data_IF_491697187750
#
_entry.id   IF_491697187750
#
_cell.length_a   1.000
_cell.length_b   1.000
_cell.length_c   1.000
_cell.angle_alpha   90.00
_cell.angle_beta   90.00
_cell.angle_gamma   90.00
#
_symmetry.space_group_name_H-M   'P 1'
#
loop_
_entity.id
_entity.type
_entity.pdbx_description
1 polymer ?
#
# COMPACT_ATOMS: atom_id res chain seq x y z
N UNK A 1 -40.77 -8.08 75.75
CA UNK A 1 -40.94 -8.99 74.46
C UNK A 1 -40.44 -8.16 73.14
N UNK A 2 -40.39 -6.74 73.19
CA UNK A 2 -40.16 -6.16 72.30
C UNK A 2 -38.90 -5.89 71.59
N UNK A 3 -37.69 -6.07 72.77
CA UNK A 3 -36.32 -6.37 72.65
C UNK A 3 -35.89 -7.72 71.80
N UNK A 4 -36.91 -8.73 72.52
CA UNK A 4 -36.63 -9.97 72.41
C UNK A 4 -36.64 -10.43 70.16
N UNK A 5 -37.80 -9.85 69.82
CA UNK A 5 -38.51 -9.64 68.48
C UNK A 5 -36.99 -8.99 67.83
N UNK A 6 -36.73 -7.81 68.37
CA UNK A 6 -35.08 -6.94 67.63
C UNK A 6 -34.16 -7.92 67.54
N UNK A 7 -33.89 -8.51 68.55
CA UNK A 7 -33.00 -9.67 68.66
C UNK A 7 -32.75 -10.87 67.72
N UNK A 8 -33.97 -11.55 67.38
CA UNK A 8 -34.12 -12.42 66.40
C UNK A 8 -34.34 -11.88 64.83
N UNK A 9 -34.50 -10.55 64.68
CA UNK A 9 -34.88 -10.14 63.68
C UNK A 9 -33.63 -9.12 62.91
N UNK A 10 -32.50 -9.02 63.91
CA UNK A 10 -31.19 -8.62 63.84
C UNK A 10 -29.89 -9.81 63.31
N UNK A 11 -30.33 -10.90 64.29
CA UNK A 11 -29.63 -12.64 63.59
C UNK A 11 -30.05 -12.93 62.57
N UNK A 12 -31.67 -13.17 61.43
CA UNK A 12 -32.18 -13.25 60.76
C UNK A 12 -31.33 -12.50 59.83
N UNK A 13 -31.45 -11.48 59.55
CA UNK A 13 -30.54 -10.33 58.90
C UNK A 13 -29.43 -10.93 58.77
N UNK A 14 -28.16 -11.11 59.59
CA UNK A 14 -27.06 -11.44 59.27
C UNK A 14 -26.89 -12.62 59.08
N UNK A 15 -28.14 -13.82 59.35
CA UNK A 15 -27.68 -15.04 58.28
C UNK A 15 -27.99 -15.04 56.93
N UNK A 16 -29.18 -14.34 56.23
CA UNK A 16 -29.38 -13.72 55.43
C UNK A 16 -28.37 -13.24 54.39
N UNK A 17 -27.69 -12.06 55.25
CA UNK A 17 -26.42 -11.37 54.17
C UNK A 17 -25.13 -12.39 54.48
N UNK A 18 -25.14 -13.67 55.29
CA UNK A 18 -23.77 -14.61 55.26
C UNK A 18 -24.39 -15.68 54.65
N UNK A 19 -25.20 -16.24 54.46
CA UNK A 19 -25.36 -17.18 53.66
C UNK A 19 -26.19 -16.32 51.96
N UNK A 20 -26.10 -15.56 51.55
CA UNK A 20 -26.03 -14.69 50.48
C UNK A 20 -24.53 -14.22 50.17
N UNK A 21 -23.62 -13.94 50.97
CA UNK A 21 -22.55 -14.05 50.50
C UNK A 21 -21.59 -15.00 50.17
N UNK A 22 -22.08 -16.70 51.10
CA UNK A 22 -21.45 -17.36 50.72
C UNK A 22 -22.26 -18.33 49.64
N UNK A 23 -23.74 -17.82 49.08
CA UNK A 23 -23.92 -18.27 47.92
C UNK A 23 -23.68 -17.61 46.61
N UNK A 24 -22.93 -16.41 46.65
CA UNK A 24 -22.19 -15.67 45.58
C UNK A 24 -20.99 -16.09 45.55
N UNK A 25 -20.32 -16.17 46.81
CA UNK A 25 -18.99 -17.32 46.29
C UNK A 25 -19.09 -18.47 45.98
N UNK A 26 -20.04 -19.42 46.29
CA UNK A 26 -19.78 -20.38 45.40
C UNK A 26 -20.37 -20.24 44.16
N UNK A 27 -21.27 -19.43 43.79
CA UNK A 27 -22.03 -19.54 41.75
C UNK A 27 -20.70 -18.94 41.41
N UNK A 28 -19.77 -18.44 41.41
CA UNK A 28 -18.69 -17.38 41.01
C UNK A 28 -17.58 -17.95 41.33
N UNK A 29 -16.97 -18.88 42.43
CA UNK A 29 -16.38 -20.47 41.57
C UNK A 29 -16.86 -21.26 40.85
N UNK A 30 -18.18 -21.76 40.65
CA UNK A 30 -18.73 -22.44 39.51
C UNK A 30 -18.67 -21.57 38.01
N UNK A 31 -18.49 -20.33 38.09
CA UNK A 31 -18.34 -19.88 36.65
C UNK A 31 -16.70 -19.74 36.33
N UNK A 32 -16.01 -20.08 37.09
CA UNK A 32 -14.06 -20.25 36.85
C UNK A 32 -13.86 -21.28 36.71
N UNK A 33 -14.37 -22.34 36.29
CA UNK A 33 -14.36 -23.71 35.61
C UNK A 33 -14.36 -24.10 33.65
N UNK A 34 -14.85 -22.29 33.92
CA UNK A 34 -14.37 -22.25 31.68
C UNK A 34 -13.09 -22.44 31.65
N UNK A 35 -12.28 -22.94 31.02
CA UNK A 35 -10.74 -22.38 30.43
C UNK A 35 -10.48 -21.00 30.79
N UNK A 36 -9.44 -20.68 31.57
CA UNK A 36 -8.65 -19.31 31.21
C UNK A 36 -7.81 -19.95 29.81
N UNK A 37 -8.90 -19.04 28.81
CA UNK A 37 -7.69 -18.38 27.65
C UNK A 37 -7.37 -17.57 28.02
N UNK A 38 -5.92 -17.97 28.32
CA UNK A 38 -5.26 -16.56 29.01
C UNK A 38 -5.65 -15.20 27.95
N UNK A 39 -5.48 -14.06 28.64
CA UNK A 39 -5.52 -13.09 27.64
C UNK A 39 -4.53 -12.90 26.55
N UNK A 40 -3.21 -13.51 27.02
CA UNK A 40 -2.24 -13.53 26.26
C UNK A 40 -3.06 -14.19 24.44
N UNK A 41 -4.04 -15.04 24.66
CA UNK A 41 -4.06 -15.80 23.51
C UNK A 41 -5.08 -15.40 22.87
N UNK A 42 -6.18 -14.45 23.25
CA UNK A 42 -7.46 -13.47 22.64
C UNK A 42 -6.64 -12.53 22.04
N UNK A 43 -5.10 -11.84 22.17
CA UNK A 43 -4.52 -11.02 21.90
C UNK A 43 -3.64 -11.21 21.00
N UNK A 44 -2.90 -13.33 20.68
CA UNK A 44 -2.29 -13.55 19.57
C UNK A 44 -3.32 -13.76 18.55
N UNK A 45 -4.66 -14.19 19.08
CA UNK A 45 -5.48 -14.71 17.82
C UNK A 45 -5.71 -13.07 16.96
N UNK A 46 -6.24 -12.18 17.79
CA UNK A 46 -6.61 -10.90 17.23
C UNK A 46 -5.70 -10.34 16.57
N UNK A 47 -4.40 -10.32 16.73
CA UNK A 47 -2.86 -10.17 15.96
C UNK A 47 -3.26 -10.63 14.53
N UNK A 48 -3.07 -12.07 14.80
CA UNK A 48 -2.96 -13.29 13.38
C UNK A 48 -4.02 -12.77 12.69
N UNK A 49 -5.24 -12.17 13.30
CA UNK A 49 -6.26 -12.42 12.28
C UNK A 49 -6.15 -10.55 11.66
N UNK A 50 -5.65 -9.67 12.31
CA UNK A 50 -5.28 -8.67 11.59
C UNK A 50 -4.16 -8.84 10.59
N UNK A 51 -3.29 -9.53 11.20
CA UNK A 51 -2.08 -9.83 10.13
C UNK A 51 -2.55 -10.68 8.53
N UNK A 52 -3.28 -11.61 8.54
CA UNK A 52 -4.08 -12.18 7.34
C UNK A 52 -4.62 -11.23 6.90
N UNK A 53 -5.97 -10.43 7.59
CA UNK A 53 -6.36 -9.36 6.96
C UNK A 53 -5.52 -8.24 6.15
N UNK A 54 -4.36 -8.03 6.64
CA UNK A 54 -3.69 -6.80 5.31
C UNK A 54 -2.59 -7.47 4.57
N UNK A 55 -2.19 -9.12 4.86
CA UNK A 55 -1.96 -9.84 4.03
C UNK A 55 -2.97 -10.68 2.71
N UNK A 56 -4.33 -10.61 2.80
CA UNK A 56 -5.34 -10.36 2.05
C UNK A 56 -5.23 -9.54 1.22
N UNK A 57 -5.39 -7.87 1.83
CA UNK A 57 -5.27 -7.06 0.90
C UNK A 57 -4.26 -7.40 -0.52
N UNK A 58 -2.86 -7.47 0.17
CA UNK A 58 -2.08 -7.38 -0.77
C UNK A 58 -1.89 -8.61 -1.36
N UNK A 59 -2.95 -9.46 -1.64
CA UNK A 59 -3.05 -10.92 -2.38
C UNK A 59 -2.32 -10.60 -3.94
N UNK A 60 -2.35 -9.76 -4.69
CA UNK A 60 -1.58 -9.43 -5.88
C UNK A 60 -0.46 -8.91 -6.03
N UNK A 61 0.19 -8.46 -4.66
CA UNK A 61 1.58 -7.68 -5.06
C UNK A 61 2.59 -8.89 -5.17
N UNK A 62 3.74 -8.30 -5.95
CA UNK A 62 4.81 -9.54 -5.96
C UNK A 62 5.29 -10.25 -4.24
N UNK A 63 5.43 -11.78 -4.73
CA UNK A 63 5.67 -12.57 -3.37
C UNK A 63 6.77 -11.84 -2.55
N UNK A 64 8.21 -11.50 -2.75
CA UNK A 64 8.88 -10.93 -2.03
C UNK A 64 8.47 -9.54 -1.41
N UNK A 65 7.62 -8.29 -2.03
CA UNK A 65 6.73 -7.69 -0.84
C UNK A 65 5.88 -7.89 0.01
N UNK A 66 5.34 -9.37 -0.34
CA UNK A 66 4.17 -9.69 0.46
C UNK A 66 5.09 -10.31 1.76
N UNK A 67 6.68 -11.09 1.77
CA UNK A 67 6.69 -11.36 2.54
C UNK A 67 7.77 -10.55 3.54
N UNK A 68 7.99 -9.17 2.81
CA UNK A 68 8.19 -8.20 3.64
C UNK A 68 7.01 -7.32 4.28
N UNK A 69 6.10 -7.23 3.78
CA UNK A 69 5.02 -6.82 4.87
C UNK A 69 4.50 -7.86 5.62
N UNK A 70 4.62 -8.95 5.49
CA UNK A 70 4.38 -10.21 6.69
C UNK A 70 5.53 -9.75 7.85
N UNK A 71 6.74 -9.46 7.38
CA UNK A 71 7.89 -9.43 8.47
C UNK A 71 7.85 -7.77 9.48
N UNK A 72 7.07 -6.89 8.14
CA UNK A 72 6.96 -5.84 8.92
C UNK A 72 5.59 -5.73 9.92
N UNK A 73 4.66 -5.99 9.37
CA UNK A 73 3.48 -6.27 10.34
C UNK A 73 3.78 -7.21 11.55
N UNK A 74 5.04 -8.48 11.48
CA UNK A 74 5.58 -9.29 12.89
C UNK A 74 6.21 -8.07 14.14
N UNK A 75 7.11 -7.32 13.07
CA UNK A 75 8.13 -6.47 13.95
C UNK A 75 7.37 -5.06 14.45
N UNK A 76 6.02 -4.67 13.99
CA UNK A 76 5.41 -3.37 14.20
C UNK A 76 5.96 -2.68 13.49
N UNK A 77 6.91 -2.45 12.33
CA UNK A 77 7.35 -1.83 11.66
C UNK A 77 5.92 -1.26 10.23
N UNK A 78 6.71 -0.31 9.73
CA UNK A 78 5.48 -0.03 8.41
C UNK A 78 6.02 -0.22 7.22
N UNK A 79 5.51 -0.83 6.49
CA UNK A 79 5.60 -1.14 5.42
C UNK A 79 5.88 0.21 4.34
N UNK A 80 7.28 0.57 3.55
CA UNK A 80 7.20 1.61 2.59
C UNK A 80 7.21 1.51 1.47
N UNK A 81 6.08 2.63 1.32
CA UNK A 81 5.54 2.21 -0.40
C UNK A 81 6.28 3.71 -0.95
N UNK A 82 7.14 3.84 -2.14
CA UNK A 82 7.21 5.31 -2.99
C UNK A 82 6.86 5.01 -4.31
N UNK A 83 6.25 6.43 -4.52
CA UNK A 83 5.64 6.25 -5.63
C UNK A 83 6.99 7.18 -6.73
N UNK A 84 7.31 6.93 -7.49
CA UNK A 84 8.25 7.59 -8.13
C UNK A 84 7.67 7.45 -9.80
N UNK A 85 7.80 8.83 -10.44
CA UNK A 85 7.67 8.97 -11.93
C UNK A 85 7.52 10.57 -11.91
N UNK A 86 7.13 11.01 -13.64
CA UNK A 86 6.91 11.87 -13.71
C UNK A 86 5.77 12.82 -13.11
N UNK A 87 5.69 14.15 -13.29
CA UNK A 87 4.33 14.99 -13.48
C UNK A 87 3.48 14.53 -13.97
N UNK A 88 3.72 13.54 -14.70
CA UNK A 88 2.14 13.07 -15.02
C UNK A 88 1.34 11.82 -14.02
N UNK A 89 2.20 11.65 -12.88
CA UNK A 89 1.70 11.08 -11.48
C UNK A 89 0.86 12.02 -10.31
N UNK A 90 1.21 13.22 -11.08
CA UNK A 90 0.45 14.16 -9.88
C UNK A 90 1.40 14.51 -8.87
N UNK A 91 1.27 15.33 -7.29
CA UNK A 91 1.48 15.36 -6.55
C UNK A 91 0.71 15.03 -5.11
N UNK A 92 1.06 15.45 -4.19
CA UNK A 92 0.39 15.17 -2.50
C UNK A 92 -1.09 15.78 -2.62
N UNK A 93 -0.97 16.79 -3.39
CA UNK A 93 -2.52 17.59 -3.32
C UNK A 93 -3.61 17.04 -4.51
N UNK A 94 -3.11 16.37 -5.56
CA UNK A 94 -4.06 16.31 -6.30
C UNK A 94 -2.63 14.99 -7.50
N UNK A 95 -4.08 14.05 -8.13
CA UNK A 95 -3.63 13.25 -9.16
C UNK A 95 -3.79 12.05 -7.94
N UNK A 96 -2.74 11.47 -9.16
CA UNK A 96 -2.60 9.89 -8.82
C UNK A 96 -2.00 9.66 -7.35
N UNK A 97 -0.88 10.17 -7.42
CA UNK A 97 -0.09 10.30 -5.71
C UNK A 97 -1.39 10.45 -4.66
N UNK A 98 -2.09 11.14 -4.72
CA UNK A 98 -2.93 11.46 -3.75
C UNK A 98 -3.87 10.55 -3.75
N UNK A 99 -4.36 10.28 -5.00
CA UNK A 99 -5.31 9.17 -4.47
C UNK A 99 -5.11 8.05 -4.04
N UNK A 100 -3.67 7.45 -4.52
CA UNK A 100 -3.47 6.01 -3.92
C UNK A 100 -2.83 6.12 -2.88
N UNK A 101 -2.11 7.06 -2.35
CA UNK A 101 -1.72 7.35 -0.98
C UNK A 101 -2.70 7.58 -0.05
N UNK A 102 -4.32 7.84 -0.31
CA UNK A 102 -5.60 7.94 0.40
C UNK A 102 -5.91 6.43 1.07
N UNK A 103 -5.63 6.07 -0.47
CA UNK A 103 -6.35 4.77 -0.30
C UNK A 103 -5.73 3.67 0.72
N UNK A 104 -4.66 3.37 0.13
CA UNK A 104 -3.45 2.41 0.80
C UNK A 104 -3.21 2.83 2.33
N UNK A 105 -3.26 4.14 2.62
CA UNK A 105 -3.74 4.61 3.99
C UNK A 105 -4.70 4.09 4.84
N UNK A 106 -5.81 4.03 4.11
CA UNK A 106 -6.86 4.01 4.14
C UNK A 106 -7.51 2.42 4.42
N UNK A 107 -6.80 1.78 3.72
CA UNK A 107 -6.95 0.34 3.80
C UNK A 107 -6.05 -0.16 4.77
N UNK A 108 -4.78 0.02 4.74
CA UNK A 108 -3.89 -1.00 5.46
C UNK A 108 -3.77 0.10 6.69
N UNK A 109 -4.25 1.09 7.34
CA UNK A 109 -4.05 2.09 8.35
C UNK A 109 -2.60 2.20 8.61
N UNK A 110 -1.86 2.43 9.69
CA UNK A 110 -0.62 2.60 10.22
C UNK A 110 0.67 1.35 10.05
N UNK A 111 -0.30 0.18 8.95
CA UNK A 111 1.01 -0.45 8.53
C UNK A 111 2.08 -0.49 7.37
N UNK A 112 1.28 0.58 6.44
CA UNK A 112 1.77 1.26 5.37
C UNK A 112 2.06 2.69 5.47
N UNK A 113 3.05 3.03 5.06
CA UNK A 113 3.31 4.64 4.39
C UNK A 113 3.98 4.71 3.01
N UNK A 114 3.22 5.85 2.42
CA UNK A 114 3.34 6.20 1.26
C UNK A 114 4.08 7.76 0.82
N UNK A 115 5.34 7.40 0.09
CA UNK A 115 5.96 9.07 0.24
C UNK A 115 5.96 8.90 -1.36
N UNK A 116 6.40 10.03 -2.07
CA UNK A 116 6.27 10.28 -3.40
C UNK A 116 7.59 11.24 -3.95
N UNK A 117 8.17 10.66 -5.26
CA UNK A 117 9.55 11.55 -5.93
C UNK A 117 8.81 11.95 -7.13
N UNK A 118 8.21 13.07 -7.44
CA UNK A 118 8.18 13.45 -8.45
C UNK A 118 9.33 13.93 -9.56
N UNK A 119 9.79 13.55 -10.51
CA UNK A 119 10.97 14.27 -11.58
C UNK A 119 10.11 14.26 -12.34
N UNK A 120 10.81 15.87 -13.19
CA UNK A 120 10.50 16.53 -14.12
C UNK A 120 11.48 16.52 -15.43
N UNK A 121 12.49 15.86 -15.05
CA UNK A 121 13.10 15.99 -16.42
C UNK A 121 13.55 14.17 -16.70
N UNK A 122 14.66 14.12 -17.83
CA UNK A 122 14.49 12.47 -18.80
C UNK A 122 15.55 11.76 -17.58
N UNK A 123 15.57 10.51 -18.28
CA UNK A 123 16.04 9.38 -17.24
C UNK A 123 17.63 9.40 -17.12
N UNK A 124 18.31 9.99 -18.57
CA UNK A 124 19.27 10.33 -18.61
C UNK A 124 19.81 11.56 -17.50
N UNK A 125 19.43 12.49 -17.36
CA UNK A 125 19.31 13.43 -16.27
C UNK A 125 19.20 12.72 -14.74
N UNK A 126 18.41 11.83 -14.62
CA UNK A 126 18.43 11.40 -13.43
C UNK A 126 19.51 10.09 -13.04
N UNK A 127 19.94 9.75 -14.04
CA UNK A 127 21.26 8.79 -13.58
C UNK A 127 21.90 9.87 -13.32
N UNK A 128 22.66 10.71 -14.43
CA UNK A 128 23.46 11.39 -14.32
C UNK A 128 23.65 12.40 -13.06
N UNK A 129 22.53 12.98 -12.39
CA UNK A 129 22.79 13.60 -11.09
C UNK A 129 22.60 12.75 -9.90
N UNK A 130 22.89 11.32 -10.13
CA UNK A 130 22.47 10.18 -9.30
C UNK A 130 21.28 10.65 -7.98
N UNK A 131 20.32 11.03 -8.86
CA UNK A 131 18.61 11.41 -8.04
C UNK A 131 18.27 9.74 -7.22
N UNK A 132 18.63 8.86 -7.79
CA UNK A 132 18.22 7.98 -7.18
C UNK A 132 18.57 7.53 -5.61
N UNK A 133 19.91 8.72 -5.19
CA UNK A 133 19.94 8.81 -3.88
C UNK A 133 18.65 9.01 -3.11
N UNK A 134 18.24 9.89 -3.39
CA UNK A 134 16.48 10.52 -2.52
C UNK A 134 15.71 9.34 -2.82
N UNK A 135 15.53 8.49 -3.51
CA UNK A 135 15.10 7.11 -3.44
C UNK A 135 15.43 6.33 -2.80
N UNK A 136 16.56 5.89 -2.76
CA UNK A 136 17.59 5.29 -1.23
C UNK A 136 17.73 5.93 0.20
N UNK A 137 17.20 7.17 0.34
CA UNK A 137 17.48 7.51 1.57
C UNK A 137 15.61 7.72 1.99
N UNK A 138 14.77 7.15 1.80
CA UNK A 138 13.55 6.60 1.60
C UNK A 138 13.29 5.63 2.27
N UNK A 139 14.52 4.79 2.13
CA UNK A 139 14.37 3.15 2.34
C UNK A 139 13.14 2.31 2.19
N UNK A 140 12.47 2.59 0.76
CA UNK A 140 11.35 2.10 0.40
C UNK A 140 11.58 0.46 0.06
N UNK A 141 10.94 -0.11 0.87
CA UNK A 141 10.16 -1.44 0.66
C UNK A 141 9.22 -1.77 -1.24
N UNK A 142 8.59 -1.09 -1.62
CA UNK A 142 7.98 -1.29 -2.52
C UNK A 142 8.40 0.28 -3.49
N UNK A 143 9.09 0.25 -4.46
CA UNK A 143 8.50 1.45 -5.49
C UNK A 143 7.33 0.82 -6.61
N UNK A 144 6.97 1.83 -6.77
CA UNK A 144 5.83 2.01 -7.86
C UNK A 144 6.43 2.96 -8.37
N UNK A 145 6.64 2.46 -9.76
CA UNK A 145 8.01 3.46 -10.95
C UNK A 145 6.92 3.98 -12.17
N UNK A 146 7.24 4.57 -12.74
CA UNK A 146 6.67 5.49 -13.88
C UNK A 146 7.55 6.25 -13.84
N UNK A 147 9.07 5.63 -15.19
CA UNK A 147 9.98 6.18 -15.53
C UNK A 147 9.89 6.92 -16.33
N UNK A 148 9.17 8.40 -16.31
CA UNK A 148 9.53 9.60 -17.29
C UNK A 148 9.68 9.45 -18.92
N UNK A 149 8.97 8.22 -19.21
CA UNK A 149 9.31 7.81 -20.82
C UNK A 149 8.23 9.46 -21.72
N UNK A 150 7.31 10.00 -20.64
CA UNK A 150 6.97 11.35 -21.12
C UNK A 150 7.50 12.28 -21.59
N UNK A 151 8.68 12.33 -20.68
CA UNK A 151 10.24 13.09 -20.90
C UNK A 151 11.23 12.70 -21.26
N UNK A 152 10.94 11.64 -21.89
CA UNK A 152 11.98 10.97 -22.88
C UNK A 152 11.72 11.14 -24.08
N UNK A 153 10.29 11.33 -24.37
CA UNK A 153 9.81 11.36 -26.13
C UNK A 153 10.50 12.35 -26.71
N UNK A 154 11.13 11.60 -27.71
CA UNK A 154 11.98 12.60 -28.74
C UNK A 154 13.16 13.36 -28.32
N UNK A 155 13.53 12.84 -27.08
CA UNK A 155 14.68 13.41 -26.38
C UNK A 155 16.12 12.48 -25.99
N UNK A 156 15.36 11.28 -25.62
CA UNK A 156 16.42 10.31 -25.34
C UNK A 156 16.20 9.06 -26.45
N UNK A 157 16.65 8.60 -27.09
CA UNK A 157 16.96 7.12 -27.59
C UNK A 157 16.40 5.74 -26.62
N UNK A 158 15.59 5.06 -27.21
CA UNK A 158 14.68 4.02 -26.80
C UNK A 158 16.16 3.00 -25.76
N UNK A 159 16.57 2.65 -26.51
CA UNK A 159 17.71 1.89 -25.98
C UNK A 159 18.39 2.37 -24.81
N UNK A 160 18.24 3.97 -24.75
CA UNK A 160 19.31 4.68 -23.85
C UNK A 160 18.32 4.96 -22.86
N UNK A 161 17.08 5.01 -22.63
CA UNK A 161 16.01 5.19 -21.56
C UNK A 161 15.93 3.68 -21.45
N UNK A 162 15.81 2.60 -21.99
CA UNK A 162 15.91 1.53 -21.05
C UNK A 162 17.16 1.32 -20.49
N UNK A 163 18.65 1.07 -20.70
CA UNK A 163 19.90 1.01 -20.18
C UNK A 163 19.26 2.00 -18.62
N UNK A 164 18.91 3.39 -18.66
CA UNK A 164 18.87 4.04 -17.87
C UNK A 164 17.80 3.97 -16.69
N UNK A 165 17.06 3.50 -16.81
CA UNK A 165 15.54 2.47 -15.78
C UNK A 165 16.37 1.42 -15.30
N UNK A 166 16.87 0.51 -16.00
CA UNK A 166 18.11 -0.61 -15.70
C UNK A 166 18.66 -0.28 -13.91
N UNK A 167 20.07 0.96 -14.44
CA UNK A 167 20.92 1.73 -13.76
C UNK A 167 19.94 1.87 -12.70
N UNK A 168 18.60 2.59 -12.93
CA UNK A 168 18.11 3.18 -11.93
C UNK A 168 17.46 1.89 -10.60
N UNK A 169 16.73 0.96 -11.31
CA UNK A 169 16.85 -0.07 -10.70
C UNK A 169 18.13 -1.09 -9.63
N UNK A 170 19.12 -0.92 -10.56
CA UNK A 170 20.56 -2.10 -10.18
C UNK A 170 20.87 -0.76 -8.90
N UNK A 171 21.35 0.46 -9.26
CA UNK A 171 21.57 1.23 -7.88
C UNK A 171 20.57 1.65 -7.17
N UNK A 172 19.52 1.33 -7.38
CA UNK A 172 18.74 1.07 -5.95
C UNK A 172 18.77 -0.26 -5.06
N UNK A 173 18.90 -1.15 -5.78
CA UNK A 173 18.90 -2.46 -5.48
C UNK A 173 20.21 -2.74 -4.88
N UNK A 174 20.78 -2.43 -5.21
CA UNK A 174 22.36 -2.67 -4.91
C UNK A 174 22.50 -1.81 -3.32
N UNK A 175 21.95 -0.83 -2.81
CA UNK A 175 21.96 -0.19 -1.71
C UNK A 175 20.42 -0.53 -0.72
N UNK A 176 19.66 -1.48 -1.23
CA UNK A 176 18.44 -1.83 -0.62
C UNK A 176 18.19 -3.40 -1.12
N UNK A 177 18.77 -4.71 -0.74
CA UNK A 177 18.74 -5.34 -1.83
C UNK A 177 17.15 -5.99 -1.27
N UNK A 178 16.40 -5.99 -0.42
CA UNK A 178 15.05 -6.66 -0.56
C UNK A 178 13.94 -5.50 -1.63
N UNK A 179 14.19 -4.45 -1.87
CA UNK A 179 13.43 -3.31 -2.35
C UNK A 179 12.72 -4.15 -3.46
N UNK A 180 11.54 -3.85 -3.43
CA UNK A 180 11.25 -4.70 -5.05
C UNK A 180 10.19 -3.57 -5.83
N UNK A 181 10.69 -4.14 -7.72
CA UNK A 181 10.03 -2.59 -8.22
C UNK A 181 8.60 -3.48 -8.40
N UNK A 182 7.75 -2.15 -8.86
CA UNK A 182 6.58 -2.60 -10.07
C UNK A 182 6.90 -1.58 -10.60
N UNK A 183 6.93 -1.69 -12.54
CA UNK A 183 6.78 -0.59 -13.52
C UNK A 183 5.23 -0.49 -13.80
N UNK A 184 5.36 1.07 -14.16
CA UNK A 184 4.22 1.15 -14.89
C UNK A 184 3.98 1.92 -16.16
N UNK A 185 3.95 2.23 -17.46
CA UNK A 185 4.04 3.69 -18.29
C UNK A 185 3.25 4.53 -17.81
N UNK A 186 3.79 5.67 -18.38
CA UNK A 186 2.80 6.62 -18.02
C UNK A 186 1.34 7.46 -18.85
N UNK A 187 0.50 7.97 -18.65
CA UNK A 187 -0.67 8.00 -18.98
C UNK A 187 -0.48 7.79 -20.52
N UNK A 188 -1.63 7.33 -21.08
CA UNK A 188 -1.83 7.40 -22.92
C UNK A 188 -2.30 9.00 -23.32
N UNK A 189 -1.12 9.05 -24.47
CA UNK A 189 -1.22 10.13 -25.18
C UNK A 189 -2.24 10.02 -27.02
N UNK A 190 -2.98 11.01 -27.31
CA UNK A 190 -3.31 10.55 -28.56
C UNK A 190 -2.40 10.97 -29.84
N UNK A 191 -2.73 9.92 -30.90
CA UNK A 191 -2.27 9.66 -32.20
C UNK A 191 -0.42 10.10 -32.07
N UNK A 192 0.17 9.43 -30.53
CA UNK A 192 1.67 8.94 -30.82
C UNK A 192 2.36 8.40 -31.48
N UNK A 193 3.13 8.59 -31.85
CA UNK A 193 4.24 7.47 -33.01
C UNK A 193 4.98 6.76 -32.50
N UNK A 194 5.97 7.65 -31.74
CA UNK A 194 6.92 7.56 -30.78
C UNK A 194 7.24 6.62 -29.54
N UNK A 195 6.04 7.58 -28.58
CA UNK A 195 5.91 7.21 -27.48
C UNK A 195 5.55 5.78 -27.27
N UNK A 196 4.28 5.20 -28.14
CA UNK A 196 3.78 3.97 -27.79
C UNK A 196 5.22 2.50 -27.89
N UNK A 197 5.98 2.69 -28.90
CA UNK A 197 7.41 2.06 -29.17
C UNK A 197 8.17 2.28 -27.89
N UNK A 198 7.86 3.51 -26.82
CA UNK A 198 8.71 3.38 -25.53
C UNK A 198 8.09 2.80 -24.85
N UNK A 199 7.04 2.52 -24.60
CA UNK A 199 6.20 1.64 -23.77
C UNK A 199 6.24 0.46 -24.25
N UNK A 200 6.23 -0.02 -25.23
CA UNK A 200 6.56 -1.49 -25.60
C UNK A 200 7.95 -1.56 -25.30
N UNK A 201 8.46 -1.33 -25.29
CA UNK A 201 10.21 -1.42 -24.86
C UNK A 201 10.21 -1.55 -23.61
N UNK A 202 9.53 -0.81 -22.70
CA UNK A 202 9.51 -0.37 -21.12
C UNK A 202 9.13 -2.04 -20.68
N UNK A 203 7.96 -2.27 -21.23
CA UNK A 203 7.06 -3.52 -21.12
C UNK A 203 7.86 -4.92 -21.48
N UNK A 204 8.65 -4.95 -22.38
CA UNK A 204 9.29 -5.80 -23.01
C UNK A 204 11.00 -5.96 -21.91
N UNK A 205 10.90 -4.77 -21.45
CA UNK A 205 12.69 -5.09 -20.65
C UNK A 205 11.86 -5.47 -18.99
N UNK A 206 10.89 -5.35 -18.61
CA UNK A 206 10.13 -5.97 -17.29
C UNK A 206 9.84 -7.18 -17.55
N UNK A 207 9.25 -7.65 -18.93
CA UNK A 207 8.99 -9.35 -18.69
C UNK A 207 10.62 -9.76 -19.27
N UNK A 208 11.77 -9.40 -19.64
CA UNK A 208 13.03 -10.02 -19.53
C UNK A 208 13.48 -9.78 -18.12
N UNK A 209 13.27 -8.57 -17.27
CA UNK A 209 13.80 -9.07 -16.05
C UNK A 209 12.89 -9.87 -14.80
N UNK A 210 11.91 -10.15 -15.19
CA UNK A 210 10.57 -11.22 -14.41
C UNK A 210 10.56 -9.91 -13.53
N UNK A 211 10.31 -8.47 -13.56
CA UNK A 211 9.53 -7.50 -13.04
C UNK A 211 8.14 -7.49 -12.90
N UNK A 212 7.87 -6.91 -11.69
CA UNK A 212 5.61 -6.85 -12.09
C UNK A 212 5.84 -5.19 -13.18
N UNK A 213 5.01 -5.58 -14.23
CA UNK A 213 4.37 -4.43 -15.00
C UNK A 213 2.94 -3.94 -15.41
N UNK A 214 2.53 -3.42 -14.74
CA UNK A 214 0.97 -2.95 -14.20
C UNK A 214 1.00 -1.79 -15.43
N UNK A 215 0.38 -2.52 -16.77
CA UNK A 215 -0.01 -2.14 -18.03
C UNK A 215 -2.00 -1.33 -17.98
N UNK A 216 -1.79 0.06 -17.10
CA UNK A 216 -3.17 0.55 -17.09
C UNK A 216 -3.71 0.92 -18.38
N UNK A 217 -2.82 0.78 -19.15
CA UNK A 217 -3.36 1.55 -20.59
C UNK A 217 -4.50 0.43 -21.25
N UNK A 218 -4.74 -0.40 -20.60
CA UNK A 218 -5.99 -1.48 -20.78
C UNK A 218 -7.00 -0.89 -20.38
N UNK A 219 -7.34 -0.13 -19.79
CA UNK A 219 -8.61 0.65 -19.42
C UNK A 219 -8.46 1.95 -19.53
N UNK A 220 -7.62 2.37 -20.55
CA UNK A 220 -7.69 4.04 -21.59
C UNK A 220 -8.43 3.48 -22.82
N UNK A 221 -9.16 4.49 -23.00
CA UNK A 221 -9.47 4.78 -24.97
C UNK A 221 -8.16 4.01 -25.36
N UNK A 222 -7.94 3.91 -26.81
CA UNK A 222 -7.08 2.95 -27.72
C UNK A 222 -6.32 4.82 -28.15
N UNK A 223 -5.27 4.70 -28.54
CA UNK A 223 -4.19 5.40 -28.23
C UNK A 223 -4.10 6.61 -30.06
N UNK A 224 -5.14 5.84 -30.55
CA UNK A 224 -5.47 6.13 -32.04
C UNK A 224 -6.99 7.10 -31.78
N UNK A 225 -7.60 6.79 -30.41
CA UNK A 225 -9.43 7.18 -30.38
C UNK A 225 -9.17 8.14 -29.98
N UNK A 226 -9.48 9.60 -30.57
CA UNK A 226 -9.55 11.45 -29.93
C UNK A 226 -10.61 10.85 -28.82
N UNK A 227 -11.08 10.07 -28.50
CA UNK A 227 -12.02 10.20 -26.72
C UNK A 227 -10.42 10.03 -25.59
N UNK A 228 -8.97 9.74 -26.01
CA UNK A 228 -8.38 10.17 -24.73
C UNK A 228 -7.63 11.31 -24.56
N UNK A 229 -8.26 12.06 -25.57
CA UNK A 229 -8.16 13.55 -24.87
C UNK A 229 -9.59 14.32 -23.92
N UNK A 230 -10.25 13.11 -23.65
CA UNK A 230 -11.28 13.23 -22.74
C UNK A 230 -10.79 13.31 -21.10
N UNK A 231 -9.91 12.46 -20.66
CA UNK A 231 -8.96 12.48 -19.82
C UNK A 231 -7.57 12.85 -19.84
N UNK A 232 -7.61 13.99 -20.79
CA UNK A 232 -6.00 14.80 -20.62
C UNK A 232 -6.25 16.27 -20.35
N UNK A 233 -5.68 17.11 -20.01
CA UNK A 233 -5.96 18.54 -19.77
C UNK A 233 -4.75 18.88 -21.22
N UNK A 234 -4.79 20.39 -21.32
CA UNK A 234 -4.24 20.92 -22.38
C UNK A 234 -2.78 20.67 -22.77
N UNK A 235 -1.84 19.81 -21.52
CA UNK A 235 -0.21 19.73 -21.90
C UNK A 235 -0.52 18.06 -21.79
N UNK A 236 -1.48 17.70 -22.50
CA UNK A 236 -1.45 15.97 -22.30
C UNK A 236 -0.80 15.58 -21.30
N UNK A 237 -1.35 15.98 -19.66
CA UNK A 237 -1.29 15.54 -18.60
C UNK A 237 -2.50 14.55 -18.31
N UNK A 238 -2.63 13.79 -17.33
CA UNK A 238 -3.73 13.25 -16.61
C UNK A 238 -4.98 14.55 -16.30
N UNK A 239 -6.77 14.62 -16.73
CA UNK A 239 -7.19 15.18 -16.14
C UNK A 239 -7.67 14.28 -14.75
N UNK A 240 -8.39 15.00 -14.29
CA UNK A 240 -9.62 14.44 -12.89
C UNK A 240 -10.24 12.86 -13.33
N UNK A 241 -10.57 13.33 -14.87
CA UNK A 241 -11.03 11.10 -15.36
C UNK A 241 -10.26 10.32 -15.19
N UNK A 242 -9.20 11.27 -16.22
CA UNK A 242 -7.33 10.43 -16.52
C UNK A 242 -6.74 9.87 -15.18
N UNK A 243 -6.86 10.75 -13.91
CA UNK A 243 -6.18 10.22 -12.36
C UNK A 243 -6.94 9.36 -11.98
N UNK A 244 -8.40 9.43 -12.14
CA UNK A 244 -9.64 8.62 -11.96
C UNK A 244 -9.19 7.07 -12.24
N UNK A 245 -9.13 7.12 -13.45
CA UNK A 245 -9.21 5.77 -14.48
C UNK A 245 -8.01 5.04 -14.13
N UNK A 246 -6.36 5.80 -14.11
CA UNK A 246 -5.69 5.18 -13.42
C UNK A 246 -5.23 4.64 -12.09
N UNK A 247 -6.23 5.72 -11.23
CA UNK A 247 -5.97 4.76 -9.56
C UNK A 247 -6.96 3.67 -9.65
N UNK A 248 -8.12 3.97 -10.50
CA UNK A 248 -8.95 2.83 -10.18
C UNK A 248 -8.45 1.58 -10.55
N UNK A 249 -7.14 1.38 -11.35
CA UNK A 249 -6.54 0.52 -12.08
C UNK A 249 -5.27 -0.02 -10.93
N UNK A 250 -4.93 0.66 -11.02
CA UNK A 250 -3.85 0.36 -9.66
C UNK A 250 -4.57 0.23 -7.91
N UNK A 251 -5.08 0.61 -7.76
CA UNK A 251 -6.41 0.27 -6.79
C UNK A 251 -6.59 -1.34 -6.55
N UNK A 252 -7.09 -1.62 -7.66
CA UNK A 252 -7.64 -3.38 -7.43
C UNK A 252 -6.19 -4.22 -7.47
N UNK A 253 -4.83 -3.69 -7.79
CA UNK A 253 -4.10 -4.38 -7.92
C UNK A 253 -3.65 -4.39 -6.41
N UNK A 254 -3.63 -3.15 -5.82
CA UNK A 254 -2.99 -2.90 -4.63
C UNK A 254 -3.62 -2.84 -3.75
N UNK A 255 -5.16 -3.48 -3.44
CA UNK A 255 -6.09 -3.20 -2.34
C UNK A 255 -6.65 -4.69 -3.10
N UNK A 256 -6.66 -5.97 -2.68
CA UNK A 256 -6.93 -6.84 -3.42
C UNK A 256 -8.87 -6.93 -1.99
N UNK A 257 -9.58 -6.77 -2.65
CA UNK A 257 -11.07 -6.74 -1.81
C UNK A 257 -11.79 -8.58 -1.90
#
# INVERSE_FOLDING_TARGET
MKIFIVAILTLMLVAVLVLGNLHWKSKRSEHVSTSAISISDTTEVESELNKQYYLKLAANWPEAAKEQLENKLNSKEKFQIVLLGSDAIGNDSLGLIKILKDALVEKYENHVEVESIVYENTTTNYVNNSEYAKLVNLEPDMVIFEPFLLNDNNVVAIPDTISNISSIIEETTAALPDVTFILQPPNQIYDANLYPMQVAALQEYANEQNLTYLNHWEVWPAGNDVTVNDYLNTEARPNESGFKLWSDYLSKYLISE
#
